data_IF_997884764777
#
_entry.id   IF_997884764777
#
_cell.length_a   1.000
_cell.length_b   1.000
_cell.length_c   1.000
_cell.angle_alpha   90.00
_cell.angle_beta   90.00
_cell.angle_gamma   90.00
#
_symmetry.space_group_name_H-M   'P 1'
#
loop_
_entity.id
_entity.type
_entity.pdbx_description
1 polymer ?
#
# COMPACT_ATOMS: atom_id res chain seq x y z
N UNK A 1 19.70 -11.91 -37.68
CA UNK A 1 20.57 -11.45 -36.56
C UNK A 1 20.45 -10.48 -36.00
N UNK A 2 19.39 -10.79 -35.22
CA UNK A 2 18.85 -9.68 -34.58
C UNK A 2 19.60 -9.23 -33.18
N UNK A 3 20.31 -8.49 -32.57
CA UNK A 3 20.87 -8.53 -31.31
C UNK A 3 20.48 -7.88 -30.04
N UNK A 4 20.85 -8.39 -29.12
CA UNK A 4 19.94 -8.63 -27.57
C UNK A 4 20.45 -6.60 -27.24
N UNK A 5 19.69 -5.64 -27.68
CA UNK A 5 20.09 -4.55 -27.26
C UNK A 5 19.06 -3.84 -26.71
N UNK A 6 18.17 -4.83 -25.90
CA UNK A 6 16.48 -4.24 -25.54
C UNK A 6 16.94 -4.20 -23.95
N UNK A 7 17.56 -4.71 -22.92
CA UNK A 7 18.05 -4.51 -21.75
C UNK A 7 18.41 -4.03 -20.74
N UNK A 8 19.70 -2.69 -21.56
CA UNK A 8 19.90 -1.58 -20.73
C UNK A 8 19.15 -0.20 -20.64
N UNK A 9 18.69 -0.09 -19.77
CA UNK A 9 18.45 1.34 -19.21
C UNK A 9 17.36 1.17 -17.95
N UNK A 10 17.64 0.96 -16.52
CA UNK A 10 16.54 1.00 -15.45
C UNK A 10 16.49 0.04 -14.27
N UNK A 11 17.72 0.17 -13.20
CA UNK A 11 17.35 -0.86 -12.50
C UNK A 11 17.19 -2.09 -12.26
N UNK A 12 16.45 -2.52 -13.25
CA UNK A 12 15.98 -3.94 -13.11
C UNK A 12 16.80 -5.40 -13.30
N UNK A 13 18.46 -5.35 -13.49
CA UNK A 13 19.15 -6.62 -13.59
C UNK A 13 19.43 -6.69 -12.19
N UNK A 14 20.07 -6.03 -11.24
CA UNK A 14 20.74 -6.04 -10.14
C UNK A 14 19.26 -6.61 -9.38
N UNK A 15 18.06 -6.32 -9.41
CA UNK A 15 16.47 -7.07 -8.64
C UNK A 15 16.68 -8.38 -9.41
N UNK A 16 16.86 -8.06 -10.50
CA UNK A 16 16.65 -9.84 -11.23
C UNK A 16 17.68 -10.87 -10.80
N UNK A 17 18.91 -10.40 -10.63
CA UNK A 17 20.03 -11.34 -10.36
C UNK A 17 19.98 -11.23 -8.50
N UNK A 18 19.27 -10.29 -7.52
CA UNK A 18 19.30 -10.85 -6.46
C UNK A 18 18.07 -11.35 -5.66
N UNK A 19 17.10 -11.25 -6.62
CA UNK A 19 15.75 -12.30 -6.78
C UNK A 19 16.10 -13.74 -7.23
N UNK A 20 17.12 -13.67 -7.94
CA UNK A 20 17.47 -15.13 -8.74
C UNK A 20 18.29 -16.07 -7.64
N UNK A 21 19.25 -15.22 -6.87
CA UNK A 21 20.19 -15.75 -5.62
C UNK A 21 19.27 -16.02 -4.46
N UNK A 22 17.62 -15.46 -3.90
CA UNK A 22 16.91 -15.64 -2.92
C UNK A 22 15.75 -16.94 -3.82
N UNK A 23 16.26 -17.27 -4.91
CA UNK A 23 15.84 -19.17 -5.25
C UNK A 23 14.53 -18.49 -5.95
N UNK A 24 14.24 -17.19 -6.66
CA UNK A 24 12.78 -16.40 -7.03
C UNK A 24 13.35 -16.12 -8.55
N UNK A 25 12.79 -16.52 -9.73
CA UNK A 25 12.22 -17.28 -9.84
C UNK A 25 12.65 -19.09 -9.80
N UNK A 26 11.97 -19.82 -10.80
CA UNK A 26 11.92 -21.30 -10.77
C UNK A 26 13.81 -21.09 -11.27
N UNK A 27 14.55 -22.11 -10.43
CA UNK A 27 15.97 -22.75 -10.88
C UNK A 27 16.48 -22.47 -12.00
N UNK A 28 15.78 -22.27 -13.46
CA UNK A 28 16.15 -22.51 -14.48
C UNK A 28 16.26 -20.72 -15.07
N UNK A 29 15.02 -20.31 -14.26
CA UNK A 29 15.13 -18.85 -14.77
C UNK A 29 16.39 -18.16 -13.96
N UNK A 30 16.66 -18.77 -12.23
CA UNK A 30 17.79 -17.92 -12.26
C UNK A 30 19.06 -18.55 -12.81
N UNK A 31 19.16 -19.14 -13.49
CA UNK A 31 20.67 -19.96 -13.73
C UNK A 31 20.24 -19.15 -15.30
N UNK A 32 19.69 -18.87 -16.07
CA UNK A 32 19.74 -17.77 -16.86
C UNK A 32 19.90 -15.99 -16.42
N UNK A 33 19.38 -15.65 -15.50
CA UNK A 33 19.71 -14.48 -15.19
C UNK A 33 21.27 -14.64 -14.40
N UNK A 34 21.70 -15.58 -13.90
CA UNK A 34 23.19 -15.77 -13.65
C UNK A 34 23.94 -15.50 -15.29
N UNK A 35 23.76 -16.51 -15.72
CA UNK A 35 24.61 -16.69 -17.20
C UNK A 35 24.59 -15.27 -18.10
N UNK A 36 23.63 -14.58 -18.15
CA UNK A 36 23.37 -12.97 -18.17
C UNK A 36 23.76 -11.82 -17.63
N UNK A 37 24.38 -12.04 -16.66
CA UNK A 37 24.69 -10.97 -15.86
C UNK A 37 26.01 -10.54 -16.51
N UNK A 38 26.54 -10.98 -17.05
CA UNK A 38 28.07 -10.58 -17.52
C UNK A 38 29.57 -10.52 -17.10
N UNK A 39 30.32 -10.18 -17.70
CA UNK A 39 31.65 -9.82 -16.79
C UNK A 39 31.57 -8.74 -15.47
N UNK A 40 32.11 -9.50 -14.02
CA UNK A 40 31.84 -8.64 -13.07
C UNK A 40 30.62 -9.11 -11.97
N UNK A 41 29.60 -9.67 -12.51
CA UNK A 41 28.63 -10.27 -11.99
C UNK A 41 29.26 -11.16 -10.38
N UNK A 42 30.62 -11.91 -10.67
CA UNK A 42 30.98 -13.33 -9.89
C UNK A 42 31.46 -12.07 -8.57
N UNK A 43 31.55 -10.89 -8.67
CA UNK A 43 32.20 -10.07 -7.31
C UNK A 43 30.77 -9.72 -6.91
N UNK A 44 29.75 -9.43 -7.37
CA UNK A 44 28.55 -9.14 -6.82
C UNK A 44 28.01 -10.62 -6.06
N UNK A 45 28.25 -11.35 -6.52
CA UNK A 45 28.20 -12.96 -6.13
C UNK A 45 28.17 -12.87 -4.97
N UNK A 46 29.73 -13.08 -5.33
CA UNK A 46 30.50 -13.13 -3.95
C UNK A 46 30.23 -12.21 -2.59
N UNK A 47 29.90 -10.79 -2.66
CA UNK A 47 29.35 -9.93 -1.81
C UNK A 47 28.01 -10.48 -1.34
N UNK A 48 27.07 -11.00 -2.36
CA UNK A 48 25.90 -11.65 -1.57
C UNK A 48 26.12 -12.36 -0.34
N UNK A 49 26.95 -13.57 -0.98
CA UNK A 49 27.15 -14.88 -0.23
C UNK A 49 28.11 -14.64 1.13
N UNK A 50 28.85 -13.35 0.89
CA UNK A 50 29.47 -13.28 2.30
C UNK A 50 28.28 -12.66 3.14
N UNK A 51 27.34 -11.89 2.52
CA UNK A 51 26.60 -10.90 3.29
C UNK A 51 25.37 -12.40 3.96
N UNK A 52 24.73 -13.54 3.06
CA UNK A 52 24.40 -14.54 3.54
C UNK A 52 25.13 -15.15 4.40
N UNK A 53 26.43 -15.18 4.40
CA UNK A 53 27.03 -15.84 5.54
C UNK A 53 27.37 -14.88 7.18
N UNK A 54 26.95 -13.68 7.10
CA UNK A 54 27.04 -12.35 7.81
C UNK A 54 25.86 -12.96 8.50
N UNK A 55 24.79 -13.26 7.83
CA UNK A 55 23.05 -12.78 8.46
C UNK A 55 22.79 -14.55 8.93
N UNK A 56 23.73 -15.26 8.46
CA UNK A 56 23.31 -16.83 8.93
C UNK A 56 24.24 -16.92 9.86
N UNK A 57 25.13 -16.25 10.42
CA UNK A 57 25.90 -16.28 11.62
C UNK A 57 24.80 -15.35 13.20
N UNK A 58 23.84 -14.54 12.61
CA UNK A 58 23.53 -13.66 13.81
C UNK A 58 22.32 -15.10 14.16
N UNK A 59 22.26 -14.74 16.25
CA UNK A 59 21.46 -15.30 16.72
C UNK A 59 20.69 -14.80 16.14
N UNK A 60 19.75 -16.33 15.92
CA UNK A 60 17.87 -16.36 16.10
C UNK A 60 17.58 -15.54 16.90
N UNK A 61 16.69 -14.53 16.49
CA UNK A 61 15.70 -13.45 17.71
C UNK A 61 14.52 -14.72 17.80
N UNK A 62 14.18 -14.46 19.28
CA UNK A 62 13.57 -15.43 19.86
C UNK A 62 12.46 -14.22 19.64
N UNK A 63 11.36 -15.00 18.97
CA UNK A 63 9.94 -14.38 18.82
C UNK A 63 9.19 -14.93 20.41
N UNK A 64 8.19 -13.87 21.46
CA UNK A 64 7.55 -14.09 22.15
C UNK A 64 6.69 -15.24 21.88
N UNK A 65 6.10 -16.07 22.35
CA UNK A 65 5.66 -17.51 22.39
C UNK A 65 3.85 -17.03 22.01
N UNK A 66 3.31 -16.10 22.44
CA UNK A 66 1.93 -15.26 22.22
C UNK A 66 1.65 -14.83 20.50
N UNK A 67 2.90 -14.78 20.02
CA UNK A 67 3.66 -13.94 18.59
C UNK A 67 3.49 -15.00 17.43
N UNK A 68 4.82 -15.79 18.25
CA UNK A 68 4.55 -16.95 17.80
C UNK A 68 3.25 -17.64 16.91
N UNK A 69 2.61 -18.04 18.20
CA UNK A 69 1.08 -18.98 18.08
C UNK A 69 0.43 -17.61 16.56
N UNK A 70 0.40 -16.65 17.11
CA UNK A 70 -0.41 -15.73 15.95
C UNK A 70 -0.24 -15.56 14.63
N UNK A 71 0.88 -15.82 14.42
CA UNK A 71 1.83 -16.28 13.32
C UNK A 71 1.46 -17.42 12.65
N UNK A 72 1.69 -18.68 13.44
CA UNK A 72 1.26 -20.22 13.36
C UNK A 72 -0.53 -20.02 12.73
N UNK A 73 -1.38 -19.35 13.16
CA UNK A 73 -2.61 -19.98 13.19
C UNK A 73 -2.87 -19.02 11.75
N UNK A 74 -2.25 -17.88 11.61
CA UNK A 74 -2.58 -16.89 10.36
C UNK A 74 -2.22 -17.76 8.77
N UNK A 75 -1.03 -18.11 9.11
CA UNK A 75 -0.43 -19.39 8.34
C UNK A 75 -1.48 -20.64 7.96
N UNK A 76 -2.12 -20.88 8.63
CA UNK A 76 -2.73 -21.99 9.07
C UNK A 76 -4.08 -21.85 8.30
N UNK A 77 -4.73 -20.43 8.82
CA UNK A 77 -5.71 -20.23 7.94
C UNK A 77 -5.60 -19.40 6.27
N UNK A 78 -4.27 -19.50 5.59
CA UNK A 78 -3.31 -19.55 4.24
C UNK A 78 -3.67 -20.52 3.83
N UNK A 79 -3.14 -22.21 4.40
CA UNK A 79 -3.23 -23.25 4.19
C UNK A 79 -4.50 -23.93 3.86
N UNK A 80 -5.26 -23.44 4.69
CA UNK A 80 -7.06 -23.93 4.34
C UNK A 80 -7.19 -23.92 3.33
N UNK A 81 -7.37 -25.20 2.82
CA UNK A 81 -7.59 -24.49 1.05
C UNK A 81 -9.15 -23.71 0.81
N UNK A 82 -8.95 -22.44 0.17
CA UNK A 82 -10.22 -21.68 0.17
C UNK A 82 -11.50 -22.76 -0.29
N UNK A 83 -12.05 -23.66 0.24
CA UNK A 83 -13.01 -24.53 0.50
C UNK A 83 -14.01 -24.14 -0.33
N UNK A 84 -14.00 -23.76 -1.69
CA UNK A 84 -14.81 -22.99 -2.29
C UNK A 84 -16.13 -22.43 -2.54
N UNK A 85 -16.24 -21.49 -1.59
CA UNK A 85 -17.68 -20.58 -0.68
C UNK A 85 -17.18 -18.86 -1.38
N UNK A 86 -16.20 -18.72 -1.80
CA UNK A 86 -16.54 -17.39 -2.96
C UNK A 86 -17.53 -17.97 -3.39
N UNK A 87 -19.00 -18.19 -3.32
CA UNK A 87 -20.55 -17.65 -3.55
C UNK A 87 -20.89 -16.50 -3.73
N UNK A 88 -19.74 -15.29 -3.65
CA UNK A 88 -20.62 -13.72 -2.97
C UNK A 88 -19.81 -12.54 -3.98
N UNK A 89 -19.64 -13.25 -5.30
CA UNK A 89 -19.19 -11.89 -6.13
C UNK A 89 -19.31 -12.20 -7.96
N UNK A 90 -20.80 -12.98 -7.98
CA UNK A 90 -20.95 -12.88 -9.34
C UNK A 90 -21.99 -12.05 -9.95
N UNK A 91 -22.99 -11.34 -8.83
CA UNK A 91 -24.12 -10.55 -9.11
C UNK A 91 -24.33 -8.88 -9.51
N UNK A 92 -23.08 -8.89 -10.19
CA UNK A 92 -22.43 -6.96 -10.50
C UNK A 92 -22.21 -7.19 -11.98
N UNK A 93 -22.75 -8.23 -12.71
CA UNK A 93 -23.19 -8.61 -14.10
C UNK A 93 -24.46 -7.75 -15.13
N UNK A 94 -24.73 -7.12 -15.34
CA UNK A 94 -25.41 -6.39 -16.29
C UNK A 94 -26.74 -6.20 -16.28
N UNK A 95 -27.03 -5.63 -15.26
CA UNK A 95 -28.49 -4.32 -15.34
C UNK A 95 -28.32 -4.14 -16.93
N UNK A 96 -28.56 -4.25 -18.03
CA UNK A 96 -28.80 -4.38 -19.23
C UNK A 96 -30.48 -3.99 -18.98
N UNK A 97 -30.70 -2.27 -19.28
CA UNK A 97 -32.15 -1.76 -19.42
C UNK A 97 -33.10 -2.47 -20.63
N UNK A 98 -34.57 -3.22 -19.89
CA UNK A 98 -35.26 -3.43 -20.61
C UNK A 98 -35.93 -2.53 -21.16
N UNK A 99 -35.94 -2.05 -22.96
CA UNK A 99 -36.68 -1.51 -24.03
C UNK A 99 -38.25 -1.53 -23.87
N UNK A 100 -38.84 -0.58 -23.06
CA UNK A 100 -40.29 -0.38 -22.83
C UNK A 100 -41.04 -0.58 -23.76
N UNK A 101 -41.56 -2.02 -24.05
CA UNK A 101 -43.28 -1.37 -24.84
C UNK A 101 -44.12 -1.53 -23.84
N UNK A 102 -45.21 -0.62 -24.72
CA UNK A 102 -46.07 -0.01 -23.51
C UNK A 102 -47.23 -1.28 -23.92
N UNK A 103 -47.98 -1.83 -22.83
CA UNK A 103 -49.65 -1.98 -22.82
C UNK A 103 -50.09 -2.13 -21.74
N UNK A 104 -51.13 -1.08 -21.71
CA UNK A 104 -52.00 -1.27 -20.14
C UNK A 104 -52.55 -2.39 -18.82
N UNK A 105 -52.27 -1.09 -18.01
CA UNK A 105 -53.74 -1.42 -17.04
C UNK A 105 -53.37 -2.72 -15.90
N UNK A 106 -52.89 -2.36 -14.61
CA UNK A 106 -54.31 -3.24 -13.50
C UNK A 106 -53.77 -2.65 -12.01
N UNK A 107 -54.03 -2.04 -11.50
CA UNK A 107 -54.14 -1.23 -10.00
C UNK A 107 -53.86 -2.70 -9.31
N UNK A 108 -52.79 -2.38 -8.40
CA UNK A 108 -53.00 -3.32 -7.23
C UNK A 108 -51.98 -2.67 -6.29
N UNK A 109 -52.75 -1.33 -5.22
CA UNK A 109 -52.01 -0.86 -4.36
C UNK A 109 -51.46 -2.13 -3.38
N UNK A 110 -50.30 -2.62 -2.72
CA UNK A 110 -49.51 -3.03 -1.55
C UNK A 110 -48.20 -2.01 -1.47
N UNK A 111 -48.68 -0.93 -0.33
CA UNK A 111 -47.65 -0.51 0.20
C UNK A 111 -47.06 -1.37 1.16
N UNK A 112 -45.59 -2.27 1.08
CA UNK A 112 -44.92 -1.76 1.51
C UNK A 112 -43.59 -1.10 2.31
N UNK A 113 -44.17 -0.71 3.39
CA UNK A 113 -43.14 0.19 3.75
C UNK A 113 -41.66 -0.59 4.24
N UNK A 114 -40.82 -0.53 3.68
CA UNK A 114 -39.71 -1.07 3.60
C UNK A 114 -38.95 0.28 4.48
N UNK A 115 -38.86 -0.01 5.28
CA UNK A 115 -37.85 0.90 6.16
C UNK A 115 -36.62 0.30 6.38
N UNK A 116 -35.83 1.52 4.92
CA UNK A 116 -34.43 1.09 4.93
C UNK A 116 -34.00 1.78 6.31
N UNK A 117 -33.41 0.72 7.17
CA UNK A 117 -32.37 0.87 8.23
C UNK A 117 -30.89 1.33 7.35
N UNK A 118 -30.70 2.45 6.53
CA UNK A 118 -30.07 3.55 6.27
C UNK A 118 -29.51 3.38 7.94
N UNK A 119 -28.80 2.48 8.52
CA UNK A 119 -28.00 3.21 10.01
C UNK A 119 -27.15 3.87 9.43
N UNK A 120 -26.51 5.21 9.80
CA UNK A 120 -25.53 5.63 9.79
C UNK A 120 -24.65 4.51 9.81
N UNK A 121 -23.65 3.89 9.67
CA UNK A 121 -22.26 3.39 9.48
C UNK A 121 -21.57 4.18 10.52
N UNK A 122 -21.58 4.18 11.84
CA UNK A 122 -20.75 4.28 13.21
C UNK A 122 -19.19 4.01 12.34
N UNK A 123 -18.54 4.73 11.87
CA UNK A 123 -17.64 5.17 11.58
C UNK A 123 -17.23 5.19 13.18
N UNK A 124 -16.22 3.72 13.75
CA UNK A 124 -15.60 3.70 14.95
C UNK A 124 -15.34 4.93 15.43
N UNK A 125 -15.49 5.55 16.86
CA UNK A 125 -15.11 7.06 17.37
C UNK A 125 -13.34 6.31 17.13
N UNK A 126 -12.79 7.46 16.54
CA UNK A 126 -11.74 7.19 16.01
C UNK A 126 -10.69 7.14 16.94
N UNK A 127 -10.54 6.37 17.83
CA UNK A 127 -9.40 6.17 18.57
C UNK A 127 -7.66 6.79 18.25
N UNK A 128 -7.56 7.85 18.57
CA UNK A 128 -6.63 9.30 18.64
C UNK A 128 -5.09 8.61 17.55
N UNK A 129 -5.10 8.40 16.38
CA UNK A 129 -4.31 7.45 15.67
C UNK A 129 -2.89 8.39 16.12
N UNK A 130 -2.26 7.36 16.49
CA UNK A 130 -0.70 8.10 16.55
C UNK A 130 -0.02 8.06 15.10
N UNK A 131 0.00 9.52 14.76
CA UNK A 131 0.87 9.90 13.53
C UNK A 131 2.05 9.07 12.73
N UNK A 132 2.95 8.57 13.79
CA UNK A 132 3.53 8.05 13.45
C UNK A 132 3.61 6.41 12.91
N UNK A 133 2.70 5.83 13.91
CA UNK A 133 2.87 4.31 13.08
C UNK A 133 0.99 4.59 11.56
N UNK A 134 0.82 5.54 11.58
CA UNK A 134 -0.20 5.53 10.67
C UNK A 134 0.70 6.25 9.67
N UNK A 135 1.79 6.71 9.77
CA UNK A 135 2.25 7.01 8.23
C UNK A 135 3.60 5.61 8.12
N UNK A 136 3.88 4.62 8.72
CA UNK A 136 4.63 3.68 8.97
C UNK A 136 3.48 2.74 7.74
N UNK A 137 2.33 1.70 8.35
CA UNK A 137 1.63 1.63 7.15
C UNK A 137 0.98 1.62 6.40
N UNK A 138 0.61 3.51 6.13
CA UNK A 138 0.42 4.12 4.64
C UNK A 138 1.54 3.92 3.70
N UNK A 139 2.24 3.97 3.74
CA UNK A 139 4.15 3.62 3.22
C UNK A 139 3.70 2.55 2.88
N UNK A 140 4.07 1.13 3.85
CA UNK A 140 3.75 -0.10 4.06
C UNK A 140 2.70 -0.62 2.37
N UNK A 141 1.26 0.22 2.90
CA UNK A 141 0.37 -0.40 2.10
C UNK A 141 0.44 0.67 0.52
N UNK A 142 1.45 1.55 0.46
CA UNK A 142 1.51 2.37 -1.01
C UNK A 142 0.64 3.22 -1.36
N UNK A 143 -0.56 3.48 -0.40
CA UNK A 143 -1.98 4.15 -0.85
C UNK A 143 -1.94 5.76 -0.95
N UNK A 144 -2.15 6.47 -1.84
CA UNK A 144 -2.32 7.45 -2.44
C UNK A 144 -3.64 8.23 -2.68
N UNK A 145 -4.19 8.37 -1.61
CA UNK A 145 -5.87 8.73 -1.37
C UNK A 145 -5.68 10.15 -1.10
N UNK A 146 -5.50 11.31 -1.55
CA UNK A 146 -5.33 11.96 -1.33
C UNK A 146 -6.03 13.85 -1.79
N UNK A 147 -6.91 13.13 -3.10
CA UNK A 147 -7.43 13.90 -3.71
C UNK A 147 -6.71 14.59 -4.63
N UNK A 148 -7.32 16.32 -4.94
CA UNK A 148 -6.50 17.48 -5.19
C UNK A 148 -5.33 17.74 -4.45
N UNK A 149 -4.93 17.11 -3.60
CA UNK A 149 -3.82 17.31 -3.07
C UNK A 149 -2.33 16.20 -3.27
N UNK A 150 -3.16 15.65 -4.49
CA UNK A 150 -1.97 14.66 -5.18
C UNK A 150 -1.09 15.81 -6.61
N UNK A 151 -2.14 17.04 -6.67
CA UNK A 151 -1.13 17.72 -7.73
C UNK A 151 -0.18 18.57 -6.76
N UNK A 152 1.19 18.95 -7.62
CA UNK A 152 2.13 19.22 -6.49
C UNK A 152 1.99 20.84 -6.20
N UNK A 153 1.54 21.38 -6.99
CA UNK A 153 1.23 23.06 -6.82
C UNK A 153 -0.13 23.21 -5.70
N UNK A 154 -1.22 22.31 -5.67
CA UNK A 154 -2.33 22.19 -4.89
C UNK A 154 -1.82 21.79 -3.32
N UNK A 155 -0.50 20.89 -3.25
CA UNK A 155 -0.06 20.43 -2.12
C UNK A 155 0.79 21.37 -1.54
N UNK A 156 1.41 21.95 -2.05
CA UNK A 156 2.37 23.12 -1.91
C UNK A 156 1.58 24.63 -0.97
N UNK A 157 0.74 24.70 -1.83
CA UNK A 157 -0.72 26.14 -1.32
C UNK A 157 -1.41 25.47 -0.57
N UNK A 158 -1.75 24.30 -0.24
CA UNK A 158 -2.44 23.88 1.04
C UNK A 158 -1.03 24.09 2.44
N UNK A 159 -0.14 23.15 2.16
CA UNK A 159 0.98 23.44 3.30
C UNK A 159 1.37 24.89 3.93
N UNK A 160 1.52 25.77 2.81
CA UNK A 160 1.73 27.34 2.73
C UNK A 160 0.59 27.74 4.00
N UNK A 161 -0.71 27.82 3.60
CA UNK A 161 -1.81 28.26 4.43
C UNK A 161 -1.80 27.54 5.70
N UNK A 162 -1.66 26.18 5.66
CA UNK A 162 -1.60 25.60 7.02
C UNK A 162 -0.76 26.33 8.25
N UNK A 163 0.54 26.62 7.62
CA UNK A 163 1.54 27.04 8.45
C UNK A 163 2.76 26.07 8.42
N UNK A 164 2.69 24.87 7.50
CA UNK A 164 3.45 24.13 7.61
C UNK A 164 5.18 24.04 7.16
N UNK A 165 6.26 23.62 7.39
CA UNK A 165 7.56 23.90 6.84
C UNK A 165 7.32 23.18 5.57
N UNK A 166 8.32 24.22 4.56
CA UNK A 166 8.26 24.10 2.96
C UNK A 166 8.50 22.38 2.63
N UNK A 167 7.80 21.93 1.42
CA UNK A 167 8.04 20.71 1.29
C UNK A 167 9.48 20.31 0.33
N UNK A 168 10.06 19.22 0.72
CA UNK A 168 11.45 19.19 0.87
C UNK A 168 12.14 17.90 -0.37
N UNK A 169 10.33 17.32 -0.63
CA UNK A 169 10.28 15.80 -1.21
C UNK A 169 8.86 15.76 -2.00
N UNK A 170 8.86 14.08 -2.56
CA UNK A 170 7.92 13.59 -3.17
C UNK A 170 6.64 13.69 -2.11
N UNK A 171 5.80 13.64 -2.56
CA UNK A 171 4.71 12.61 -1.91
C UNK A 171 4.81 11.39 -2.08
N UNK A 172 5.09 10.86 -1.14
CA UNK A 172 5.43 9.11 -1.02
C UNK A 172 3.85 8.37 -0.94
N UNK A 173 2.94 8.78 -0.25
CA UNK A 173 1.95 7.89 0.19
C UNK A 173 0.71 9.29 1.03
N UNK A 174 -0.66 9.09 0.76
CA UNK A 174 -1.33 9.79 1.84
C UNK A 174 -3.06 8.72 1.99
N UNK A 175 -3.71 9.72 3.08
CA UNK A 175 -5.22 9.11 3.16
C UNK A 175 -6.22 10.43 3.64
N UNK A 176 -7.09 10.08 4.00
CA UNK A 176 -7.70 10.95 4.84
C UNK A 176 -7.49 10.17 6.09
N UNK A 177 -7.70 10.94 7.66
CA UNK A 177 -7.35 10.45 8.89
C UNK A 177 -8.69 11.25 9.71
N UNK A 178 -8.46 11.37 10.96
CA UNK A 178 -9.02 11.72 12.05
C UNK A 178 -8.00 12.27 13.08
N UNK A 179 -8.05 13.19 13.69
CA UNK A 179 -6.91 13.56 14.71
C UNK A 179 -7.57 14.32 15.72
N UNK A 180 -7.62 13.58 16.89
CA UNK A 180 -8.26 14.12 18.14
C UNK A 180 -9.72 14.90 17.88
N UNK A 181 -10.73 13.91 16.68
CA UNK A 181 -12.01 14.63 16.16
C UNK A 181 -11.92 15.65 15.12
N UNK A 182 -10.55 16.07 14.62
CA UNK A 182 -10.56 16.43 13.54
C UNK A 182 -9.83 16.15 12.59
N UNK A 183 -10.55 16.03 11.02
CA UNK A 183 -10.73 15.51 10.05
C UNK A 183 -9.22 16.58 9.14
N UNK A 184 -8.60 15.38 8.62
CA UNK A 184 -7.49 15.99 8.52
C UNK A 184 -7.23 14.73 6.86
N UNK A 185 -6.40 15.02 6.50
CA UNK A 185 -5.47 14.47 5.40
C UNK A 185 -4.08 13.91 5.65
N UNK A 186 -3.68 12.40 6.00
CA UNK A 186 -2.50 12.54 6.05
C UNK A 186 -1.82 11.98 5.12
N UNK A 187 -0.53 12.62 4.84
CA UNK A 187 0.74 13.08 4.06
C UNK A 187 2.01 12.80 4.27
N UNK A 188 2.51 11.47 3.48
CA UNK A 188 4.01 11.38 3.98
C UNK A 188 4.58 11.74 2.45
N UNK A 189 5.81 12.70 3.26
CA UNK A 189 6.67 13.21 2.47
C UNK A 189 8.29 12.66 2.76
N UNK A 190 8.85 12.39 1.11
CA UNK A 190 9.95 12.46 1.38
C UNK A 190 11.05 13.59 1.80
N UNK A 191 11.86 13.49 2.44
CA UNK A 191 12.77 14.61 3.11
C UNK A 191 14.20 14.85 2.17
N UNK A 192 14.20 13.93 1.51
CA UNK A 192 15.30 13.96 0.77
C UNK A 192 16.72 12.92 1.15
N UNK A 193 16.75 12.76 2.61
CA UNK A 193 17.42 11.66 3.27
C UNK A 193 16.79 10.69 3.14
N UNK A 194 17.91 9.21 2.60
CA UNK A 194 17.39 7.91 2.50
C UNK A 194 17.12 7.18 4.20
N UNK A 195 15.92 6.35 4.02
CA UNK A 195 15.39 6.12 5.99
C UNK A 195 14.47 6.94 6.53
N UNK A 196 14.55 8.34 5.83
CA UNK A 196 13.62 9.46 6.90
C UNK A 196 12.67 10.23 5.71
N UNK A 197 11.12 9.98 6.45
CA UNK A 197 10.14 10.59 6.23
C UNK A 197 9.59 11.61 6.97
N UNK A 198 8.48 12.60 6.43
CA UNK A 198 7.78 13.99 7.39
C UNK A 198 6.23 13.26 7.07
N UNK A 199 5.66 13.12 7.90
CA UNK A 199 4.26 12.95 8.04
C UNK A 199 3.58 14.10 8.71
N UNK A 200 2.92 14.78 7.76
CA UNK A 200 2.25 15.53 7.94
C UNK A 200 0.49 15.78 7.83
N UNK A 201 0.14 16.42 8.83
CA UNK A 201 -1.69 15.98 8.99
C UNK A 201 -2.51 17.62 8.50
N UNK A 202 -2.23 18.35 7.30
CA UNK A 202 -3.40 19.49 7.93
C UNK A 202 -4.91 19.01 7.66
N UNK A 203 -5.24 19.61 8.19
CA UNK A 203 -7.04 20.02 8.32
C UNK A 203 -7.58 19.99 6.63
N UNK A 204 -9.19 19.81 6.71
CA UNK A 204 -9.72 19.51 5.58
C UNK A 204 -9.63 21.02 5.05
N UNK A 205 -9.63 21.70 5.32
CA UNK A 205 -9.14 23.46 4.85
C UNK A 205 -8.36 23.76 4.58
N UNK A 206 -6.64 23.05 4.54
CA UNK A 206 -5.55 23.28 4.91
C UNK A 206 -5.43 24.87 5.92
N UNK A 207 -6.20 25.18 6.82
CA UNK A 207 -6.35 26.24 7.76
C UNK A 207 -5.24 25.84 9.26
N UNK A 208 -4.90 24.89 9.00
CA UNK A 208 -3.87 24.75 10.22
C UNK A 208 -3.69 23.30 10.21
N UNK A 209 -2.35 22.74 10.55
CA UNK A 209 -1.88 21.22 10.58
C UNK A 209 -2.00 20.80 12.08
N UNK A 210 -1.97 19.64 11.78
CA UNK A 210 -3.13 18.78 13.05
C UNK A 210 -2.17 17.92 13.98
N UNK A 211 -0.86 17.97 12.53
CA UNK A 211 0.33 16.97 13.14
C UNK A 211 0.89 16.73 12.25
N UNK A 212 2.47 17.02 12.60
CA UNK A 212 3.94 17.42 11.98
C UNK A 212 4.95 16.67 12.94
N UNK A 213 5.42 15.79 12.13
CA UNK A 213 6.57 14.82 13.03
C UNK A 213 7.65 14.41 11.64
N UNK A 214 8.61 14.46 11.85
CA UNK A 214 9.80 13.32 10.74
C UNK A 214 10.48 12.13 11.85
N UNK A 215 10.09 10.62 10.53
CA UNK A 215 10.42 9.72 11.33
C UNK A 215 11.15 9.19 10.48
N UNK A 216 11.92 8.23 11.25
CA UNK A 216 12.93 7.45 10.32
C UNK A 216 14.29 7.76 10.52
N UNK A 217 15.32 6.74 10.83
CA UNK A 217 16.62 7.12 11.69
C UNK A 217 17.20 5.38 11.18
#
# INVERSE_FOLDING_TARGET
MSGPEGFAAGGGWLTRLAEAEAGLPDEDAASRVIAAAGPGSDRVLAALATTRAELAAVPPVRLPTAVAARLAAGFDALDDPVSGNSRHSDDYHSRRGPRRRPLLLTAAAAALVAVAIVGPSAQPAGDAVDPASAAARVLAEGTLDVGELREPAALAACLDRAGAAPVRGPLLAGRPVVVEGRRGTLLVLGTGVLGRVRAVVPDEGCGAVLADLTTGG
#
